data_IF_915037079533
#
_entry.id   IF_915037079533
#
_cell.length_a   1.000
_cell.length_b   1.000
_cell.length_c   1.000
_cell.angle_alpha   90.00
_cell.angle_beta   90.00
_cell.angle_gamma   90.00
#
_symmetry.space_group_name_H-M   'P 1'
#
loop_
_entity.id
_entity.type
_entity.pdbx_description
1 polymer ?
#
# COMPACT_ATOMS: atom_id res chain seq x y z
N UNK A 1 1.47 7.08 0.65
CA UNK A 1 2.48 6.21 0.82
C UNK A 1 2.71 5.21 0.03
N UNK A 2 3.97 4.52 -0.19
CA UNK A 2 4.38 3.10 -0.93
C UNK A 2 5.61 2.26 0.17
N UNK A 3 5.40 1.23 0.53
CA UNK A 3 5.96 0.78 1.53
C UNK A 3 6.02 -0.89 1.37
N UNK A 4 6.72 -1.62 1.93
CA UNK A 4 6.55 -3.26 2.44
C UNK A 4 5.23 -3.26 3.58
N UNK A 5 4.79 -4.32 3.26
CA UNK A 5 4.01 -4.80 4.46
C UNK A 5 4.06 -6.18 4.17
N UNK A 6 3.75 -6.34 5.88
CA UNK A 6 3.46 -7.93 6.24
C UNK A 6 2.24 -7.89 6.63
N UNK A 7 2.08 -9.27 6.11
CA UNK A 7 0.23 -9.41 5.70
C UNK A 7 0.09 -10.68 6.51
N UNK A 8 -0.90 -10.62 7.22
CA UNK A 8 -1.05 -12.56 7.62
C UNK A 8 -1.22 -13.60 6.93
N UNK A 9 -0.48 -14.80 7.14
CA UNK A 9 -0.84 -15.87 5.91
C UNK A 9 -2.49 -16.38 5.91
N UNK A 10 -2.94 -16.24 4.73
CA UNK A 10 -4.51 -16.65 4.44
C UNK A 10 -5.31 -15.21 3.94
N UNK A 11 -4.60 -14.27 4.67
CA UNK A 11 -5.45 -13.22 3.31
C UNK A 11 -5.11 -12.73 2.15
N UNK A 12 -6.11 -12.52 1.38
CA UNK A 12 -6.18 -12.19 -0.38
C UNK A 12 -5.06 -11.67 -0.74
N UNK A 13 -4.10 -11.04 0.06
CA UNK A 13 -3.12 -9.74 -0.72
C UNK A 13 -1.97 -10.86 -0.09
N UNK A 14 -1.80 -11.65 0.77
CA UNK A 14 -0.39 -12.64 0.72
C UNK A 14 -0.47 -13.47 -0.32
N UNK A 15 -1.89 -14.09 -0.92
CA UNK A 15 -1.87 -14.62 -2.44
C UNK A 15 -1.83 -14.20 -3.53
N UNK A 16 -1.86 -13.05 -3.57
CA UNK A 16 -1.17 -12.17 -5.02
C UNK A 16 0.36 -12.45 -6.20
N UNK A 17 -0.21 -13.50 -6.82
CA UNK A 17 1.12 -14.17 -7.73
C UNK A 17 1.32 -13.11 -8.71
N UNK A 18 2.47 -12.84 -8.71
CA UNK A 18 3.50 -12.49 -10.20
C UNK A 18 3.56 -10.99 -10.35
N UNK A 19 2.66 -10.94 -11.65
CA UNK A 19 2.01 -9.45 -12.19
C UNK A 19 0.37 -9.11 -11.91
N UNK A 20 0.15 -10.45 -10.88
CA UNK A 20 -1.23 -9.62 -10.42
C UNK A 20 -1.36 -8.03 -9.63
N UNK A 21 -2.47 -7.69 -9.59
CA UNK A 21 -2.44 -6.64 -8.50
C UNK A 21 -3.88 -7.01 -7.32
N UNK A 22 -3.83 -6.52 -6.58
CA UNK A 22 -5.16 -6.68 -5.57
C UNK A 22 -5.24 -5.25 -4.81
N UNK A 23 -6.45 -4.25 -5.03
CA UNK A 23 -7.36 -3.50 -5.17
C UNK A 23 -7.81 -3.66 -3.90
N UNK A 24 -7.78 -3.43 -2.31
CA UNK A 24 -8.66 -3.60 -1.54
C UNK A 24 -9.26 -2.06 -1.24
N UNK A 25 -10.73 -1.99 -1.39
CA UNK A 25 -11.33 -0.85 -0.37
C UNK A 25 -11.70 -0.97 0.63
N UNK A 26 -11.89 -0.17 1.95
CA UNK A 26 -12.04 -1.28 2.97
C UNK A 26 -13.46 0.36 3.25
N UNK A 27 -14.53 0.28 3.66
CA UNK A 27 -15.82 1.52 3.50
C UNK A 27 -16.60 0.84 4.85
N UNK A 28 -16.94 1.95 5.30
CA UNK A 28 -17.91 1.69 6.24
C UNK A 28 -19.73 1.28 6.12
N UNK A 29 -19.68 1.24 4.99
CA UNK A 29 -20.86 0.94 3.87
C UNK A 29 -20.60 -0.44 3.23
N UNK A 30 -19.73 -0.05 2.54
CA UNK A 30 -19.25 -1.00 1.47
C UNK A 30 -18.38 -2.89 1.65
N UNK A 31 -18.15 -2.20 3.41
CA UNK A 31 -17.14 -3.19 3.44
C UNK A 31 -16.27 -3.48 3.24
N UNK A 32 -15.33 -4.81 3.10
CA UNK A 32 -13.94 -5.16 2.41
C UNK A 32 -14.83 -5.75 0.99
N UNK A 33 -13.92 -4.68 -0.34
CA UNK A 33 -14.58 -4.96 -1.88
C UNK A 33 -12.85 -5.26 -1.88
N UNK A 34 -12.86 -5.97 -2.86
CA UNK A 34 -11.03 -6.15 -3.70
C UNK A 34 -11.12 -6.25 -4.86
N UNK A 35 -10.49 -6.29 -5.86
CA UNK A 35 -9.88 -5.99 -7.23
C UNK A 35 -9.16 -6.95 -8.03
N UNK A 36 -9.16 -8.35 -8.11
CA UNK A 36 -8.46 -8.76 -8.87
C UNK A 36 -7.75 -8.79 -10.02
N UNK A 37 -7.18 -8.67 -10.77
CA UNK A 37 -6.22 -8.97 -11.69
C UNK A 37 -4.78 -8.89 -12.90
N UNK A 38 -4.57 -8.62 -13.37
CA UNK A 38 -3.20 -8.56 -14.08
C UNK A 38 -2.96 -7.38 -14.20
N UNK A 39 -2.08 -6.41 -13.31
CA UNK A 39 -1.47 -5.10 -13.07
C UNK A 39 -0.34 -5.01 -14.58
N UNK A 40 0.29 -5.73 -14.74
CA UNK A 40 1.44 -5.63 -15.88
C UNK A 40 0.96 -6.90 -16.97
N UNK A 41 2.31 -6.93 -17.80
CA UNK A 41 1.91 -7.38 -19.04
C UNK A 41 1.68 -6.81 -20.25
N UNK A 42 2.44 -7.67 -21.60
CA UNK A 42 2.47 -6.92 -22.57
C UNK A 42 0.71 -6.61 -23.72
N UNK A 43 0.15 -8.05 -22.76
CA UNK A 43 -1.12 -8.15 -23.19
C UNK A 43 -1.76 -6.88 -22.60
N UNK A 44 -2.30 -7.05 -21.18
CA UNK A 44 -3.10 -6.11 -20.30
C UNK A 44 -2.88 -4.64 -20.66
N UNK A 45 -1.27 -4.43 -20.63
CA UNK A 45 -1.31 -2.94 -21.17
C UNK A 45 -1.97 -2.61 -22.58
N UNK A 46 -1.20 -3.28 -23.46
CA UNK A 46 -1.54 -3.11 -24.48
C UNK A 46 -3.37 -2.51 -25.14
N UNK A 47 -4.30 -4.27 -24.03
CA UNK A 47 -5.79 -3.50 -24.22
C UNK A 47 -5.76 -2.44 -23.34
N UNK A 48 -5.91 -1.97 -22.21
CA UNK A 48 -5.74 -0.97 -21.72
C UNK A 48 -5.92 0.10 -22.40
N UNK A 49 -4.39 0.53 -23.55
CA UNK A 49 -4.06 1.45 -24.46
C UNK A 49 -5.32 1.60 -25.58
N UNK A 50 -5.52 0.54 -26.43
CA UNK A 50 -6.65 0.38 -26.80
C UNK A 50 -8.13 0.65 -26.36
N UNK A 51 -8.37 0.66 -25.45
CA UNK A 51 -9.29 0.83 -24.61
C UNK A 51 -9.56 2.39 -24.65
N UNK A 52 -8.13 2.90 -24.09
CA UNK A 52 -8.25 4.41 -24.01
C UNK A 52 -8.63 4.98 -25.01
N UNK A 53 -8.09 4.37 -26.50
CA UNK A 53 -8.12 5.08 -27.89
C UNK A 53 -9.36 4.96 -27.92
N UNK A 54 -10.36 3.47 -27.80
CA UNK A 54 -11.82 3.96 -28.05
C UNK A 54 -12.52 4.78 -27.58
N UNK A 55 -12.30 4.80 -26.39
CA UNK A 55 -13.19 5.80 -25.63
C UNK A 55 -13.06 7.07 -25.77
N UNK A 56 -11.78 7.51 -25.93
CA UNK A 56 -11.03 8.88 -26.70
C UNK A 56 -12.06 8.69 -27.87
N UNK A 57 -11.85 8.06 -28.88
CA UNK A 57 -12.26 8.50 -30.18
C UNK A 57 -14.31 8.16 -30.08
N UNK A 58 -14.53 7.74 -29.15
CA UNK A 58 -15.93 7.56 -28.74
C UNK A 58 -16.64 8.98 -27.82
N UNK A 59 -15.43 10.02 -27.85
CA UNK A 59 -15.78 11.01 -27.31
C UNK A 59 -16.39 11.14 -25.50
N UNK A 60 -15.59 10.17 -24.74
CA UNK A 60 -16.15 9.32 -23.27
C UNK A 60 -14.42 10.12 -22.94
N UNK A 61 -15.42 11.73 -22.48
CA UNK A 61 -14.34 12.34 -21.74
C UNK A 61 -13.80 11.65 -20.53
N UNK A 62 -12.74 12.45 -19.76
CA UNK A 62 -12.57 12.06 -18.09
C UNK A 62 -13.68 12.15 -17.26
N UNK A 63 -14.28 11.24 -16.47
CA UNK A 63 -14.73 12.01 -15.79
C UNK A 63 -14.61 12.80 -14.54
N UNK A 64 -15.24 14.24 -14.92
CA UNK A 64 -14.51 15.23 -13.59
C UNK A 64 -14.55 14.76 -12.28
N UNK A 65 -13.44 14.58 -11.83
CA UNK A 65 -13.31 13.52 -10.30
C UNK A 65 -14.52 14.53 -9.50
N UNK A 66 -15.32 14.13 -8.55
CA UNK A 66 -16.54 14.12 -7.65
C UNK A 66 -16.04 15.71 -6.45
N UNK A 67 -16.68 16.79 -7.02
CA UNK A 67 -16.51 17.62 -6.10
C UNK A 67 -16.06 17.85 -4.73
N UNK A 68 -15.44 18.78 -3.77
CA UNK A 68 -15.06 18.56 -3.03
C UNK A 68 -13.96 17.25 -2.53
N UNK A 69 -13.19 18.17 -2.41
CA UNK A 69 -11.95 16.90 -1.55
C UNK A 69 -11.85 17.42 -0.37
N UNK A 70 -12.07 16.56 1.02
CA UNK A 70 -11.09 16.74 1.59
C UNK A 70 -9.71 16.18 1.57
N UNK A 71 -8.64 16.61 2.29
CA UNK A 71 -7.31 16.14 1.94
C UNK A 71 -7.56 14.49 3.12
N UNK A 72 -7.06 13.78 2.31
CA UNK A 72 -6.29 13.19 3.34
C UNK A 72 -5.27 12.82 4.13
N UNK A 73 -5.22 12.84 5.18
CA UNK A 73 -4.46 12.85 5.90
C UNK A 73 -3.90 11.65 6.80
N UNK A 74 -2.50 11.53 6.12
CA UNK A 74 -1.61 10.28 6.21
C UNK A 74 -0.79 10.31 7.12
N UNK A 75 -1.64 10.13 8.47
CA UNK A 75 -1.00 10.27 9.69
C UNK A 75 -1.33 8.97 10.37
N UNK A 76 -1.51 7.78 9.90
CA UNK A 76 -2.07 6.51 10.51
C UNK A 76 -1.07 5.67 11.37
N UNK A 77 -1.10 5.65 12.36
CA UNK A 77 -0.39 4.64 13.50
C UNK A 77 -0.26 3.56 13.21
N UNK A 78 0.70 2.53 13.05
CA UNK A 78 0.95 1.40 12.46
C UNK A 78 1.94 0.80 13.50
N UNK A 79 1.98 -0.45 13.46
CA UNK A 79 2.90 -1.36 14.23
C UNK A 79 4.18 -2.09 13.25
N UNK A 80 5.33 -1.55 13.23
CA UNK A 80 6.28 -2.15 12.07
C UNK A 80 7.21 -3.50 12.79
N UNK A 81 7.96 -4.39 11.40
CA UNK A 81 9.03 -4.61 11.76
C UNK A 81 9.71 -3.50 11.39
N UNK A 82 10.66 -3.91 12.12
CA UNK A 82 12.51 -3.05 11.95
C UNK A 82 13.17 -3.63 11.88
N UNK A 83 14.42 -3.47 11.07
CA UNK A 83 15.31 -3.89 10.86
C UNK A 83 16.53 -3.17 11.20
N UNK A 84 17.57 -2.59 11.95
CA UNK A 84 18.13 -1.33 12.40
C UNK A 84 18.39 -0.80 13.70
N UNK A 85 19.20 -0.03 13.70
CA UNK A 85 19.53 0.94 15.40
C UNK A 85 17.93 1.89 15.40
N UNK A 86 16.89 0.97 15.99
CA UNK A 86 15.79 1.53 16.09
C UNK A 86 15.79 1.73 17.95
N UNK A 87 15.58 3.42 17.64
CA UNK A 87 15.79 3.81 19.67
C UNK A 87 14.25 3.95 19.67
N UNK A 88 13.00 4.09 19.26
CA UNK A 88 12.01 3.61 20.32
C UNK A 88 11.23 2.75 20.74
N UNK A 89 9.84 3.12 20.67
CA UNK A 89 9.37 2.06 21.87
C UNK A 89 9.02 0.38 20.94
N UNK A 90 8.99 -0.82 21.46
CA UNK A 90 9.17 -2.16 20.98
C UNK A 90 8.59 -2.77 21.83
N UNK A 91 7.46 -3.50 21.14
CA UNK A 91 6.95 -4.70 21.75
C UNK A 91 7.48 -5.86 21.77
N UNK A 92 8.41 -6.30 20.77
CA UNK A 92 9.11 -7.11 20.94
C UNK A 92 10.98 -6.74 20.01
N UNK A 93 11.68 -7.46 20.54
CA UNK A 93 13.39 -7.41 20.15
C UNK A 93 14.42 -8.81 19.68
N UNK A 94 15.02 -8.73 18.40
CA UNK A 94 16.01 -9.69 18.52
C UNK A 94 17.22 -9.31 17.62
N UNK A 95 18.16 -9.29 18.70
CA UNK A 95 19.19 -8.86 17.78
C UNK A 95 19.38 -7.43 17.45
N UNK A 96 19.31 -6.83 15.92
CA UNK A 96 18.82 -5.74 15.32
C UNK A 96 17.64 -5.81 15.04
N UNK A 97 16.49 -6.15 15.19
CA UNK A 97 15.31 -6.66 14.67
C UNK A 97 14.57 -6.37 15.96
N UNK A 98 13.34 -5.57 15.39
CA UNK A 98 12.20 -5.23 16.65
C UNK A 98 11.32 -5.28 15.93
N UNK A 99 10.09 -5.35 16.58
CA UNK A 99 8.69 -4.86 15.92
C UNK A 99 8.22 -3.90 17.24
N UNK A 100 8.11 -2.61 16.74
CA UNK A 100 7.77 -1.15 17.34
C UNK A 100 6.59 -1.29 18.15
N UNK A 101 5.86 -0.19 18.98
CA UNK A 101 4.89 0.35 19.24
C UNK A 101 4.34 0.55 18.11
N UNK A 102 3.11 1.43 18.25
CA UNK A 102 2.53 1.92 16.96
C UNK A 102 2.95 3.34 16.98
N UNK A 103 3.68 3.58 15.57
CA UNK A 103 4.47 4.59 14.83
C UNK A 103 3.56 5.10 13.85
N UNK A 104 3.42 6.56 13.85
CA UNK A 104 2.91 7.13 12.59
C UNK A 104 3.78 7.12 11.25
N UNK A 105 3.25 6.85 9.69
CA UNK A 105 3.97 6.54 8.59
C UNK A 105 4.96 7.28 8.83
N UNK A 106 4.62 8.80 9.10
CA UNK A 106 5.52 10.10 8.93
C UNK A 106 7.08 9.48 9.61
N UNK A 107 6.44 8.98 10.63
CA UNK A 107 7.53 9.66 11.98
C UNK A 107 8.38 8.38 11.62
N UNK A 108 7.81 6.83 10.70
CA UNK A 108 8.54 6.17 10.53
C UNK A 108 9.40 6.35 9.23
N UNK A 109 8.67 6.48 8.15
CA UNK A 109 9.65 7.70 6.56
C UNK A 109 10.71 8.36 6.80
N UNK A 110 10.77 9.42 7.92
CA UNK A 110 11.81 9.73 8.29
C UNK A 110 12.63 9.62 9.05
N UNK A 111 12.53 8.21 9.78
CA UNK A 111 13.39 7.32 10.41
C UNK A 111 14.56 6.52 9.57
N UNK A 112 13.63 6.22 8.53
CA UNK A 112 14.10 5.55 7.15
C UNK A 112 15.21 6.19 6.51
N UNK A 113 14.41 7.51 6.31
CA UNK A 113 15.97 8.47 5.24
C UNK A 113 16.94 8.90 6.42
N UNK A 114 17.00 9.06 7.70
CA UNK A 114 18.12 8.93 8.55
C UNK A 114 19.09 7.91 8.44
N UNK A 115 18.50 6.49 8.08
CA UNK A 115 19.06 5.46 8.15
C UNK A 115 18.72 4.66 7.04
N UNK A 116 19.79 5.07 6.00
CA UNK A 116 19.79 4.42 4.72
C UNK A 116 20.02 2.91 4.79
N UNK A 117 20.53 2.23 5.57
CA UNK A 117 21.04 1.00 5.58
C UNK A 117 20.08 0.38 6.55
N UNK A 118 18.51 0.64 7.01
CA UNK A 118 17.50 -0.27 7.70
C UNK A 118 16.69 -0.67 7.05
N UNK A 119 15.90 -1.30 7.64
CA UNK A 119 14.58 -1.80 6.79
C UNK A 119 13.23 -1.60 7.62
N UNK A 120 12.40 -1.06 6.87
CA UNK A 120 10.93 -1.49 7.82
C UNK A 120 10.05 -1.87 6.95
N UNK A 121 9.16 -2.64 7.33
CA UNK A 121 7.78 -2.86 6.97
C UNK A 121 6.38 -2.94 8.20
N UNK A 122 5.62 -2.20 7.22
CA UNK A 122 4.77 -2.03 8.42
C UNK A 122 3.93 -3.40 8.35
N UNK A 123 3.10 -3.86 9.61
CA UNK A 123 2.74 -5.04 9.94
C UNK A 123 0.92 -4.82 10.05
N UNK A 124 0.56 -5.40 9.00
CA UNK A 124 -1.00 -5.46 9.31
C UNK A 124 -1.87 -6.26 9.89
N UNK A 125 -2.87 -5.86 10.68
CA UNK A 125 -3.22 -7.42 11.85
C UNK A 125 -4.80 -7.39 11.58
#
# INVERSE_FOLDING_TARGET
YVQPTLVKDGEPEAAVPMNYNLITFIGETSQRMSFFGQGAGRYPTAYNVVQDLVDVLAGKGFYAPYGGRAAAVNDEELTWYVRGNWNGETKAHWGNAAVTAPVSVAKMHAWLKENPDAFAAAIRE
#
